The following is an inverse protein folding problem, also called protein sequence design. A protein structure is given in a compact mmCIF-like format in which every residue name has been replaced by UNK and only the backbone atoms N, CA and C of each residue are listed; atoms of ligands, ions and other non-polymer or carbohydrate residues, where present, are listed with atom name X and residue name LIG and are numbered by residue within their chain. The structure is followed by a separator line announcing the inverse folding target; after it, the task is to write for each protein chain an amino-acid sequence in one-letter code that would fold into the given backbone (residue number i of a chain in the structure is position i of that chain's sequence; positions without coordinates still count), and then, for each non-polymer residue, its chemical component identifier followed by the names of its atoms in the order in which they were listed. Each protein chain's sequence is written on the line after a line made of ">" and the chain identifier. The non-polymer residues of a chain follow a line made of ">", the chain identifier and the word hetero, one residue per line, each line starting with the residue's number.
data_IF_287416087266
#
_entry.id   IF_287416087266
#
_cell.length_a   1.000
_cell.length_b   1.000
_cell.length_c   1.000
_cell.angle_alpha   90.00
_cell.angle_beta   90.00
_cell.angle_gamma   90.00
#
_symmetry.space_group_name_H-M   'P 1'
#
loop_
_entity.id
_entity.type
_entity.pdbx_description
1 polymer ?
#
# COMPACT_ATOMS: atom_id res chain seq x y z
N UNK A 1 -54.49 22.83 18.11
CA UNK A 1 -54.53 22.16 16.91
C UNK A 1 -53.41 21.44 16.31
N UNK A 2 -53.51 19.92 17.40
CA UNK A 2 -53.78 18.32 16.41
C UNK A 2 -52.50 18.82 15.04
N UNK A 3 -51.42 17.11 14.92
CA UNK A 3 -51.91 16.32 15.40
C UNK A 3 -50.76 15.78 15.38
N UNK A 4 -50.77 14.23 16.29
CA UNK A 4 -49.55 13.08 16.14
C UNK A 4 -50.00 12.05 15.00
N UNK A 5 -48.77 11.19 14.60
CA UNK A 5 -48.95 10.39 14.11
C UNK A 5 -47.41 9.97 13.41
N UNK A 6 -46.39 9.12 14.00
CA UNK A 6 -46.29 7.40 13.50
C UNK A 6 -46.09 6.76 12.51
N UNK A 7 -45.06 6.39 12.15
CA UNK A 7 -45.17 4.68 11.86
C UNK A 7 -43.55 4.54 11.93
N UNK A 8 -43.24 3.24 12.64
CA UNK A 8 -43.47 2.15 12.42
C UNK A 8 -42.89 1.50 11.21
N UNK A 9 -42.08 0.25 10.69
CA UNK A 9 -41.23 -0.32 11.65
C UNK A 9 -40.46 -1.43 10.76
N UNK A 10 -39.53 -2.40 11.43
CA UNK A 10 -39.15 -3.51 10.80
C UNK A 10 -38.93 -3.92 9.11
N UNK A 11 -37.69 -4.53 8.87
CA UNK A 11 -36.89 -6.06 9.44
C UNK A 11 -35.81 -6.09 8.51
N UNK A 12 -34.65 -6.55 8.65
CA UNK A 12 -34.00 -7.53 7.40
C UNK A 12 -34.06 -9.31 8.07
N UNK A 13 -34.23 -9.91 6.69
CA UNK A 13 -33.62 -11.23 6.88
C UNK A 13 -32.76 -11.47 5.94
N UNK A 14 -31.28 -11.95 6.31
CA UNK A 14 -30.46 -13.20 5.86
C UNK A 14 -31.30 -14.19 4.70
N UNK A 15 -29.73 -14.53 4.34
CA UNK A 15 -29.63 -15.84 3.38
C UNK A 15 -30.45 -16.41 2.43
N UNK A 16 -29.90 -16.29 0.93
CA UNK A 16 -29.69 -18.10 0.15
C UNK A 16 -28.79 -18.48 -0.08
N UNK A 17 -27.95 -19.75 0.17
CA UNK A 17 -27.59 -20.20 -0.44
C UNK A 17 -27.31 -21.36 -1.84
N UNK A 18 -26.36 -21.56 -2.26
CA UNK A 18 -26.91 -22.66 -3.27
C UNK A 18 -26.92 -22.21 -4.76
N UNK A 19 -25.09 -23.03 -5.38
CA UNK A 19 -25.55 -23.97 -6.19
C UNK A 19 -23.92 -24.51 -6.59
N UNK A 20 -23.31 -25.50 -6.03
CA UNK A 20 -22.29 -26.58 -7.07
C UNK A 20 -23.11 -27.28 -7.69
N UNK A 21 -21.93 -27.33 -8.97
CA UNK A 21 -22.05 -28.72 -9.79
C UNK A 21 -21.14 -28.94 -10.64
N UNK A 22 -19.91 -29.92 -10.26
CA UNK A 22 -19.18 -30.93 -11.07
C UNK A 22 -20.37 -31.29 -12.42
N UNK A 23 -19.59 -31.66 -13.76
CA UNK A 23 -19.64 -33.27 -13.84
C UNK A 23 -18.42 -33.77 -14.72
N UNK A 24 -18.60 -34.94 -14.11
CA UNK A 24 -17.55 -36.11 -14.41
C UNK A 24 -17.02 -36.44 -15.80
N UNK A 25 -16.53 -36.97 -16.40
CA UNK A 25 -15.17 -38.38 -17.14
C UNK A 25 -16.14 -38.66 -18.29
N UNK A 26 -14.89 -38.90 -19.15
CA UNK A 26 -15.24 -40.12 -20.28
C UNK A 26 -13.66 -40.31 -20.85
N UNK A 27 -13.37 -41.51 -20.95
CA UNK A 27 -12.56 -42.11 -21.42
C UNK A 27 -11.78 -42.62 -23.12
N UNK A 28 -10.52 -41.66 -23.30
CA UNK A 28 -10.22 -43.11 -24.40
C UNK A 28 -8.92 -43.08 -24.27
N UNK A 29 -8.60 -44.64 -23.93
CA UNK A 29 -7.20 -45.11 -24.14
C UNK A 29 -7.03 -45.29 -25.56
N UNK A 30 -5.60 -44.59 -26.57
CA UNK A 30 -4.60 -45.43 -27.12
C UNK A 30 -3.36 -45.00 -26.88
N UNK A 31 -2.65 -46.27 -26.59
CA UNK A 31 -0.99 -45.85 -26.24
C UNK A 31 -0.35 -46.18 -27.21
N UNK A 32 1.17 -45.28 -27.19
CA UNK A 32 2.36 -45.16 -27.77
C UNK A 32 3.42 -44.96 -26.91
N UNK A 33 3.84 -45.90 -25.99
CA UNK A 33 5.66 -46.43 -25.90
C UNK A 33 6.71 -44.82 -26.47
N UNK A 34 7.25 -44.60 -25.34
CA UNK A 34 8.67 -44.37 -24.57
C UNK A 34 9.46 -43.57 -25.31
N UNK A 35 9.95 -42.65 -24.58
CA UNK A 35 11.20 -42.97 -24.28
C UNK A 35 12.23 -41.43 -23.63
N UNK A 36 12.95 -41.85 -22.63
CA UNK A 36 14.09 -40.68 -21.98
C UNK A 36 13.35 -39.48 -21.00
N UNK A 37 13.26 -39.88 -19.86
CA UNK A 37 13.57 -39.50 -18.78
C UNK A 37 14.77 -38.44 -19.09
N UNK A 38 14.88 -37.41 -19.04
CA UNK A 38 15.78 -36.74 -18.74
C UNK A 38 15.42 -35.74 -17.05
N UNK A 39 16.16 -36.31 -16.14
CA UNK A 39 16.69 -35.84 -14.94
C UNK A 39 16.42 -34.07 -14.45
N UNK A 40 16.05 -33.65 -13.67
CA UNK A 40 16.22 -32.84 -12.71
C UNK A 40 16.77 -31.35 -13.21
N UNK A 41 15.77 -30.70 -14.01
CA UNK A 41 16.25 -29.36 -13.97
C UNK A 41 15.63 -28.90 -12.75
N UNK A 42 16.21 -28.38 -11.41
CA UNK A 42 16.43 -27.52 -10.61
C UNK A 42 15.35 -26.26 -11.34
N UNK A 43 14.51 -26.06 -11.20
CA UNK A 43 14.10 -24.27 -11.39
C UNK A 43 14.99 -23.88 -10.35
N UNK A 44 15.69 -23.15 -10.69
CA UNK A 44 16.49 -22.24 -9.89
C UNK A 44 15.80 -21.71 -8.26
N UNK A 45 16.28 -21.59 -7.18
CA UNK A 45 15.71 -20.98 -6.23
C UNK A 45 14.76 -19.61 -6.67
N UNK A 46 13.61 -19.95 -6.82
CA UNK A 46 12.66 -18.57 -7.01
C UNK A 46 13.29 -17.60 -5.64
N UNK A 47 13.54 -16.58 -6.62
CA UNK A 47 14.32 -15.69 -5.42
C UNK A 47 13.01 -15.16 -4.89
N UNK A 48 12.50 -15.56 -3.42
CA UNK A 48 12.46 -15.89 -2.49
C UNK A 48 12.35 -14.46 -2.81
N UNK A 49 11.51 -13.66 -2.14
CA UNK A 49 11.67 -12.40 -1.35
C UNK A 49 12.37 -12.22 -0.52
N UNK A 50 13.19 -12.81 0.44
CA UNK A 50 13.78 -13.45 1.81
C UNK A 50 14.66 -12.52 2.00
N UNK A 51 15.18 -11.07 1.24
CA UNK A 51 16.07 -10.01 1.51
C UNK A 51 15.09 -8.90 1.66
N UNK A 52 13.47 -8.59 1.36
CA UNK A 52 12.87 -7.74 2.08
C UNK A 52 12.99 -6.99 3.50
N UNK A 53 14.24 -7.56 4.42
CA UNK A 53 14.33 -7.56 5.54
C UNK A 53 14.75 -6.41 5.94
N UNK A 54 15.08 -5.61 4.93
CA UNK A 54 15.61 -3.92 5.68
C UNK A 54 14.56 -2.63 5.59
N UNK A 55 13.40 -2.54 4.67
CA UNK A 55 12.69 -1.62 4.40
C UNK A 55 11.61 -1.46 4.70
N UNK A 56 10.99 -2.19 5.94
CA UNK A 56 9.80 -2.03 6.81
C UNK A 56 10.03 -0.39 7.57
N UNK A 57 8.50 -0.12 7.56
CA UNK A 57 8.44 1.02 8.04
C UNK A 57 8.11 0.64 9.86
N UNK A 58 7.92 -0.61 9.97
CA UNK A 58 7.46 -1.50 11.66
C UNK A 58 8.49 -0.19 12.89
N UNK A 59 9.27 0.05 12.64
CA UNK A 59 9.78 1.22 13.70
C UNK A 59 8.72 2.07 13.92
N UNK A 60 8.88 2.59 12.69
CA UNK A 60 8.21 4.22 12.85
C UNK A 60 6.80 4.07 13.41
N UNK A 61 6.07 3.28 13.25
CA UNK A 61 4.43 3.03 13.61
C UNK A 61 4.37 3.42 15.12
N UNK A 62 5.26 2.83 15.84
CA UNK A 62 4.94 3.05 17.85
C UNK A 62 5.28 4.29 17.77
N UNK A 63 6.18 5.28 16.72
CA UNK A 63 6.53 6.36 17.28
C UNK A 63 5.91 7.44 17.11
N UNK A 64 5.12 7.25 15.76
CA UNK A 64 4.49 8.03 15.57
C UNK A 64 2.99 8.16 17.01
N UNK A 65 2.26 6.70 16.97
CA UNK A 65 1.15 6.24 17.64
C UNK A 65 1.33 7.05 19.31
N UNK A 66 2.82 6.83 19.90
CA UNK A 66 2.91 7.64 21.11
C UNK A 66 2.24 8.75 21.40
N UNK A 67 2.64 9.82 21.02
CA UNK A 67 1.61 10.85 20.90
C UNK A 67 0.05 11.24 20.69
N UNK A 68 0.12 10.55 19.70
CA UNK A 68 -1.83 10.40 19.48
C UNK A 68 -2.76 9.59 20.88
N UNK A 69 -2.13 8.32 21.00
CA UNK A 69 -2.42 7.78 22.19
C UNK A 69 -1.60 6.79 22.91
N UNK A 70 -1.63 6.94 24.36
CA UNK A 70 -1.07 6.83 25.43
C UNK A 70 -1.42 5.33 26.02
N UNK A 71 -0.39 4.26 25.34
CA UNK A 71 -1.22 2.83 26.05
C UNK A 71 -1.59 1.92 24.18
N UNK A 72 -1.32 2.67 23.34
CA UNK A 72 -2.34 1.96 21.89
C UNK A 72 -1.00 1.25 21.40
N UNK A 73 -1.00 0.12 21.27
CA UNK A 73 0.15 -0.78 20.48
C UNK A 73 -0.96 -1.67 19.12
N UNK A 74 0.24 -1.80 18.50
CA UNK A 74 -0.50 -2.35 17.16
C UNK A 74 0.10 -3.86 17.26
N UNK A 75 -1.02 -4.63 16.43
CA UNK A 75 -0.79 -6.10 16.26
C UNK A 75 -0.03 -6.39 14.94
N UNK A 76 0.67 -7.48 14.91
CA UNK A 76 1.61 -7.51 13.47
C UNK A 76 0.90 -7.59 12.60
N UNK A 77 -0.08 -7.73 12.30
CA UNK A 77 -0.91 -8.00 11.21
C UNK A 77 -1.37 -6.53 10.83
N UNK A 78 -2.06 -5.93 11.88
CA UNK A 78 -1.86 -4.37 11.59
C UNK A 78 -0.82 -3.08 10.35
N UNK A 79 0.35 -3.73 11.56
CA UNK A 79 1.77 -3.14 11.15
C UNK A 79 1.81 -3.59 9.65
N UNK A 80 1.77 -5.25 9.21
CA UNK A 80 1.85 -5.46 8.00
C UNK A 80 0.67 -4.70 6.58
N UNK A 81 -0.83 -4.46 7.26
CA UNK A 81 -1.23 -3.78 6.38
C UNK A 81 -0.74 -2.22 6.19
N UNK A 82 -0.34 -1.62 7.19
CA UNK A 82 0.18 -0.21 7.32
C UNK A 82 1.70 -0.16 6.34
N UNK A 83 2.07 -1.29 6.76
CA UNK A 83 3.81 -1.13 5.89
C UNK A 83 3.14 -0.74 3.76
N UNK A 84 2.26 -2.03 3.75
CA UNK A 84 2.13 -2.27 2.53
C UNK A 84 1.44 -0.89 2.02
N UNK A 85 0.80 -0.02 2.96
CA UNK A 85 -0.24 0.93 2.64
C UNK A 85 0.59 1.94 2.60
N UNK A 86 2.07 2.10 2.99
CA UNK A 86 2.82 2.98 3.17
C UNK A 86 3.94 3.29 1.55
N UNK A 87 3.81 2.06 1.28
CA UNK A 87 4.73 1.33 -0.12
C UNK A 87 3.65 1.92 -1.25
N UNK A 88 2.58 1.49 -0.94
CA UNK A 88 1.80 1.84 -2.16
C UNK A 88 1.41 2.94 -2.46
N UNK A 89 1.17 3.95 -1.35
CA UNK A 89 0.96 5.66 -1.58
C UNK A 89 2.83 6.35 -1.99
N UNK A 90 3.58 5.35 -1.55
CA UNK A 90 5.25 5.90 -1.96
C UNK A 90 5.19 5.77 -3.22
N UNK A 91 4.96 4.37 -4.42
CA UNK A 91 4.99 4.42 -5.42
C UNK A 91 4.19 4.83 -6.18
N UNK A 92 2.84 5.31 -5.62
CA UNK A 92 2.44 6.12 -6.42
C UNK A 92 2.86 7.92 -6.61
N UNK A 93 2.92 8.18 -5.38
CA UNK A 93 3.76 9.73 -5.44
C UNK A 93 4.78 9.54 -6.29
N UNK A 94 5.83 8.82 -6.80
CA UNK A 94 7.13 8.55 -7.19
C UNK A 94 6.80 8.44 -9.11
N UNK A 95 6.38 7.28 -9.25
CA UNK A 95 5.13 7.45 -10.26
C UNK A 95 4.42 8.80 -10.97
N UNK A 96 3.87 9.16 -9.95
CA UNK A 96 3.57 10.44 -10.65
C UNK A 96 4.52 12.03 -10.75
N UNK A 97 5.39 12.00 -9.82
CA UNK A 97 6.79 12.99 -9.50
C UNK A 97 7.35 12.56 -11.15
N UNK A 98 7.72 11.45 -11.01
CA UNK A 98 8.13 10.76 -12.16
C UNK A 98 7.65 11.27 -13.92
N UNK A 99 6.52 11.38 -14.10
CA UNK A 99 5.51 12.09 -14.99
C UNK A 99 5.74 13.31 -15.08
N UNK A 100 5.51 13.80 -14.07
CA UNK A 100 5.82 15.71 -13.94
C UNK A 100 6.81 16.07 -14.32
N UNK A 101 8.48 15.16 -14.21
CA UNK A 101 9.49 15.78 -14.13
C UNK A 101 9.40 15.30 -15.87
N UNK A 102 9.08 14.11 -16.38
CA UNK A 102 8.91 14.40 -17.86
C UNK A 102 8.36 15.12 -18.92
N UNK A 103 7.49 15.95 -18.05
CA UNK A 103 6.48 17.23 -18.74
C UNK A 103 6.97 17.71 -19.05
N UNK A 104 8.15 18.27 -18.11
CA UNK A 104 9.01 19.33 -18.12
C UNK A 104 10.14 19.41 -18.60
N UNK A 105 10.60 18.24 -19.09
CA UNK A 105 11.35 17.87 -19.73
C UNK A 105 12.62 17.88 -19.01
N UNK A 106 12.81 17.42 -17.47
CA UNK A 106 13.57 17.28 -16.74
C UNK A 106 13.33 15.82 -16.31
N UNK A 107 15.10 15.61 -16.32
CA UNK A 107 15.47 13.92 -15.77
C UNK A 107 15.36 13.87 -14.27
N UNK A 108 15.61 14.90 -13.98
CA UNK A 108 16.07 15.09 -12.07
C UNK A 108 14.92 15.16 -11.45
N UNK A 109 14.09 14.43 -10.89
CA UNK A 109 12.91 14.79 -9.85
C UNK A 109 13.37 15.82 -8.81
N UNK A 110 12.82 17.00 -8.46
CA UNK A 110 12.74 17.90 -7.94
C UNK A 110 11.51 17.93 -6.55
N UNK A 111 11.51 18.80 -5.48
CA UNK A 111 11.25 18.72 -4.28
C UNK A 111 9.32 19.57 -4.95
N UNK A 112 9.73 20.17 -5.98
CA UNK A 112 8.17 20.82 -6.93
C UNK A 112 7.50 19.56 -7.31
N UNK A 113 8.39 18.90 -7.50
CA UNK A 113 7.28 17.55 -8.77
C UNK A 113 6.55 17.08 -7.58
N UNK A 114 7.09 16.39 -6.50
CA UNK A 114 6.88 15.85 -5.40
C UNK A 114 5.88 16.73 -4.82
N UNK A 115 5.84 17.79 -4.66
CA UNK A 115 4.68 18.50 -3.82
C UNK A 115 3.46 18.15 -4.58
N UNK A 116 3.63 18.87 -5.66
CA UNK A 116 2.92 18.84 -7.07
C UNK A 116 2.11 17.33 -7.29
N UNK A 117 3.02 15.88 -6.94
CA UNK A 117 2.15 14.49 -6.85
C UNK A 117 1.53 14.50 -5.80
N UNK A 118 2.31 14.99 -4.72
CA UNK A 118 1.42 15.03 -3.67
C UNK A 118 -0.23 16.00 -3.91
N UNK A 119 -0.58 16.87 -4.25
CA UNK A 119 -1.53 17.79 -4.48
C UNK A 119 -2.54 16.99 -5.46
N UNK A 120 -1.98 16.03 -6.66
CA UNK A 120 -2.90 15.60 -7.14
C UNK A 120 -3.34 13.88 -6.64
N UNK A 121 -2.81 13.33 -5.85
CA UNK A 121 -2.94 11.89 -4.97
C UNK A 121 -3.52 12.45 -3.76
N UNK A 122 -3.50 13.10 -2.83
CA UNK A 122 -4.28 13.62 -1.63
C UNK A 122 -5.14 14.34 -2.08
N UNK A 123 -6.66 14.40 -1.83
CA UNK A 123 -7.21 15.89 -1.77
C UNK A 123 -7.62 16.11 -0.25
N UNK A 124 -8.16 17.36 -0.60
CA UNK A 124 -9.25 18.49 0.44
C UNK A 124 -7.77 18.54 1.39
N UNK A 125 -8.33 18.05 3.09
CA UNK A 125 -7.44 18.79 3.78
C UNK A 125 -6.03 17.96 4.10
N UNK A 126 -6.21 17.37 4.22
CA UNK A 126 -4.91 16.09 3.73
C UNK A 126 -3.83 16.10 3.26
N UNK A 127 -4.38 17.12 1.81
CA UNK A 127 -2.86 16.92 0.93
C UNK A 127 -2.24 18.27 1.30
N UNK A 128 -3.11 19.26 1.77
CA UNK A 128 -2.66 20.41 2.56
C UNK A 128 -1.52 20.64 4.03
N UNK A 129 -2.33 19.21 4.53
CA UNK A 129 -1.85 19.08 6.01
C UNK A 129 -0.09 18.17 5.77
N UNK A 130 -0.02 17.43 4.55
CA UNK A 130 1.06 16.31 3.76
C UNK A 130 1.96 17.49 3.22
N UNK A 131 1.49 18.41 2.78
CA UNK A 131 2.53 19.68 2.30
C UNK A 131 3.21 20.30 3.09
N UNK A 132 2.69 21.03 4.22
CA UNK A 132 3.19 21.36 5.04
C UNK A 132 4.25 21.02 6.11
N UNK A 133 3.92 19.58 6.39
CA UNK A 133 4.72 18.73 7.09
C UNK A 133 6.09 18.16 6.18
N UNK A 134 5.96 18.36 5.12
CA UNK A 134 7.06 17.98 4.03
C UNK A 134 7.62 18.94 3.94
N UNK A 135 7.15 20.45 3.77
CA UNK A 135 8.12 21.45 4.03
C UNK A 135 8.68 21.75 5.04
N UNK A 136 8.34 21.74 6.06
CA UNK A 136 8.55 21.78 7.72
C UNK A 136 10.08 20.97 7.94
N UNK A 137 9.74 19.00 7.41
CA UNK A 137 11.29 18.39 7.20
C UNK A 137 11.97 18.69 6.44
N UNK A 138 12.15 19.48 5.11
CA UNK A 138 12.65 19.74 4.19
C UNK A 138 13.92 20.92 4.93
N UNK A 139 13.16 21.71 5.67
CA UNK A 139 13.88 23.12 6.51
C UNK A 139 14.35 22.07 7.57
N UNK A 140 13.84 21.55 8.22
CA UNK A 140 14.70 20.79 9.39
C UNK A 140 15.98 20.35 9.01
N UNK A 141 15.90 19.52 8.09
CA UNK A 141 17.05 18.86 7.75
C UNK A 141 17.94 19.56 6.94
N UNK A 142 17.55 20.70 6.20
CA UNK A 142 18.30 21.47 5.44
C UNK A 142 19.03 22.75 6.58
N UNK A 143 18.30 22.83 7.27
CA UNK A 143 18.90 23.45 8.69
C UNK A 143 19.73 22.92 9.34
N UNK A 144 20.09 22.00 9.88
CA UNK A 144 20.63 20.79 10.18
C UNK A 144 21.99 20.47 9.65
N UNK A 145 21.99 20.35 8.34
CA UNK A 145 22.93 20.15 7.30
C UNK A 145 23.97 21.69 7.74
N UNK A 146 23.05 22.93 7.68
CA UNK A 146 23.78 23.93 7.14
C UNK A 146 24.65 23.84 9.39
N UNK A 147 24.29 23.90 10.59
CA UNK A 147 24.76 23.52 11.63
C UNK A 147 25.82 22.45 11.43
N UNK A 148 25.84 21.69 10.99
CA UNK A 148 26.57 20.25 10.90
C UNK A 148 27.79 20.93 10.10
N UNK A 149 27.88 21.69 9.45
CA UNK A 149 28.84 22.64 8.56
C UNK A 149 29.56 23.28 9.55
N UNK A 150 28.78 24.19 10.65
CA UNK A 150 29.49 24.94 11.29
C UNK A 150 30.27 24.51 12.54
N UNK A 151 30.36 23.62 12.56
CA UNK A 151 31.06 22.55 13.57
C UNK A 151 32.40 22.18 13.30
#
# INVERSE_FOLDING_TARGET
>A
MAAASTMASSETPSEEQLITQEPKEANSTTAQKQSKQRKRGRRGPRRSHANCHGDSFATYFSRVLKPVHQGLSLSQEAVSVMDSMVHDILDRIGTEAGRLARYTKRVTITSRDIQMAVRLLLPGKMGKFAESQGTNAALRTSLCAIWQQRK
#
